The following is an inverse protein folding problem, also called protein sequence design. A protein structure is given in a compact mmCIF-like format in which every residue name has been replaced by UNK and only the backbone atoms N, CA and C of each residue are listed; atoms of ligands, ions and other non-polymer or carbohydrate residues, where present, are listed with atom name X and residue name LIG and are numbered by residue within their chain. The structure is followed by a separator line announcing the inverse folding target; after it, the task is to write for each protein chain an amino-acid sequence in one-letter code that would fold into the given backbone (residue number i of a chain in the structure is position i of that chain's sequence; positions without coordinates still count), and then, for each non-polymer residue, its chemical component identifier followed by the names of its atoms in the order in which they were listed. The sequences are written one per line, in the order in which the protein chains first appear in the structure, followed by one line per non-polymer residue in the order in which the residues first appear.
data_IF_179034437097
#
_entry.id   IF_179034437097
#
_cell.length_a   1.000
_cell.length_b   1.000
_cell.length_c   1.000
_cell.angle_alpha   90.00
_cell.angle_beta   90.00
_cell.angle_gamma   90.00
#
_symmetry.space_group_name_H-M   'P 1'
#
loop_
_entity.id
_entity.type
_entity.pdbx_description
1 polymer ?
#
# COMPACT_ATOMS: atom_id res chain seq x y z
N UNK A 1 -5.80 -35.10 -33.37
CA UNK A 1 -6.98 -35.44 -32.64
C UNK A 1 -6.11 -35.81 -31.16
N UNK A 2 -6.44 -35.60 -30.16
CA UNK A 2 -6.33 -35.68 -28.85
C UNK A 2 -7.15 -36.76 -28.34
N UNK A 3 -6.98 -37.09 -27.33
CA UNK A 3 -8.11 -38.32 -26.50
C UNK A 3 -6.63 -38.11 -25.00
N UNK A 4 -7.96 -38.07 -24.49
CA UNK A 4 -7.90 -38.21 -22.72
C UNK A 4 -8.74 -38.78 -21.81
N UNK A 5 -8.54 -39.81 -21.55
CA UNK A 5 -9.22 -40.48 -20.80
C UNK A 5 -8.46 -40.36 -18.79
N UNK A 6 -9.55 -40.38 -18.16
CA UNK A 6 -9.80 -40.15 -16.77
C UNK A 6 -10.56 -41.07 -15.97
N UNK A 7 -9.80 -41.63 -15.14
CA UNK A 7 -10.01 -42.78 -14.35
C UNK A 7 -10.21 -42.68 -12.86
N UNK A 8 -11.41 -42.31 -11.78
CA UNK A 8 -10.85 -41.87 -10.56
C UNK A 8 -11.44 -43.41 -9.80
N UNK A 9 -10.45 -43.98 -8.74
CA UNK A 9 -10.80 -45.00 -7.87
C UNK A 9 -11.16 -44.55 -6.76
N UNK A 10 -12.76 -44.80 -5.56
CA UNK A 10 -13.40 -44.49 -5.03
C UNK A 10 -12.63 -44.06 -3.84
N UNK A 11 -11.63 -44.03 -4.08
CA UNK A 11 -10.69 -43.36 -2.75
C UNK A 11 -10.62 -41.54 -2.71
N UNK A 12 -10.64 -41.30 -4.29
CA UNK A 12 -10.07 -39.93 -5.04
C UNK A 12 -11.40 -39.24 -4.29
N UNK A 13 -12.45 -39.57 -4.22
CA UNK A 13 -14.04 -38.72 -3.95
C UNK A 13 -13.51 -37.92 -2.72
N UNK A 14 -13.68 -36.49 -3.66
CA UNK A 14 -13.09 -34.95 -3.11
C UNK A 14 -11.72 -34.78 -3.22
N UNK A 15 -11.27 -35.61 -4.17
CA UNK A 15 -10.20 -35.28 -4.75
C UNK A 15 -10.14 -34.07 -5.90
N UNK A 16 -8.89 -33.18 -6.39
CA UNK A 16 -9.37 -32.09 -7.43
C UNK A 16 -8.05 -32.21 -8.40
N UNK A 17 -8.05 -32.34 -9.63
CA UNK A 17 -7.00 -32.51 -10.68
C UNK A 17 -7.49 -31.66 -11.41
N UNK A 18 -5.85 -31.14 -11.75
CA UNK A 18 -5.57 -30.13 -12.97
C UNK A 18 -4.47 -30.31 -13.92
N UNK A 19 -4.62 -30.63 -15.10
CA UNK A 19 -4.34 -30.73 -16.11
C UNK A 19 -3.64 -29.28 -17.35
N UNK A 20 -2.62 -29.14 -17.87
CA UNK A 20 -2.19 -28.30 -18.49
C UNK A 20 -1.97 -28.92 -19.58
N UNK A 21 -2.22 -28.29 -21.13
CA UNK A 21 -1.77 -28.92 -22.32
C UNK A 21 -1.39 -27.53 -22.97
N UNK A 22 -0.48 -27.74 -23.38
CA UNK A 22 0.57 -26.36 -24.45
C UNK A 22 0.53 -26.88 -25.94
N UNK A 23 0.03 -26.09 -26.54
CA UNK A 23 0.59 -26.48 -28.23
C UNK A 23 1.63 -25.84 -28.47
N UNK A 24 2.83 -26.82 -28.90
CA UNK A 24 4.03 -25.91 -29.63
C UNK A 24 4.35 -26.70 -30.63
N UNK A 25 5.79 -26.05 -31.56
CA UNK A 25 6.07 -26.50 -32.52
C UNK A 25 7.47 -26.71 -32.52
N UNK A 26 7.71 -27.41 -33.10
CA UNK A 26 8.94 -28.30 -32.96
C UNK A 26 10.24 -27.20 -33.72
N UNK A 27 11.19 -26.99 -33.13
CA UNK A 27 12.19 -26.29 -33.87
C UNK A 27 13.89 -26.78 -34.26
N UNK A 28 14.59 -26.73 -35.81
CA UNK A 28 15.68 -27.11 -35.39
C UNK A 28 16.58 -26.29 -34.42
N UNK A 29 17.65 -27.25 -34.50
CA UNK A 29 19.03 -26.55 -33.83
C UNK A 29 18.87 -24.74 -33.81
N UNK A 30 19.52 -24.83 -34.88
CA UNK A 30 19.60 -23.48 -36.15
C UNK A 30 18.25 -22.38 -36.59
N UNK A 31 17.46 -22.91 -36.50
CA UNK A 31 15.85 -22.01 -36.31
C UNK A 31 15.56 -21.66 -35.50
N UNK A 32 15.10 -20.54 -35.50
CA UNK A 32 14.52 -19.35 -34.55
C UNK A 32 12.96 -19.52 -34.83
N UNK A 33 12.45 -19.15 -33.27
CA UNK A 33 11.00 -18.96 -33.26
C UNK A 33 10.82 -17.99 -34.09
N UNK A 34 9.89 -18.07 -34.32
CA UNK A 34 8.89 -16.61 -34.80
C UNK A 34 8.55 -15.78 -34.16
N UNK A 35 8.30 -14.10 -34.46
CA UNK A 35 8.32 -13.32 -33.81
C UNK A 35 7.29 -13.18 -32.66
N UNK A 36 6.40 -13.80 -33.15
CA UNK A 36 4.41 -13.87 -32.07
C UNK A 36 5.09 -15.31 -31.44
N UNK A 37 5.85 -16.18 -31.22
CA UNK A 37 6.57 -17.54 -30.88
C UNK A 37 7.43 -17.13 -29.73
N UNK A 38 7.85 -18.15 -28.97
CA UNK A 38 8.56 -18.05 -27.36
C UNK A 38 9.65 -19.16 -27.48
N UNK A 39 10.74 -18.83 -27.32
CA UNK A 39 11.55 -20.12 -27.50
C UNK A 39 11.97 -20.24 -26.42
N UNK A 40 11.19 -21.93 -26.13
CA UNK A 40 11.44 -22.89 -24.86
C UNK A 40 13.15 -23.42 -24.76
N UNK A 41 14.15 -23.14 -24.93
CA UNK A 41 15.23 -23.47 -25.41
C UNK A 41 15.15 -25.00 -25.42
N UNK A 42 14.58 -25.67 -25.47
CA UNK A 42 14.48 -27.33 -25.38
C UNK A 42 13.91 -27.83 -27.26
N UNK A 43 14.34 -26.68 -27.99
CA UNK A 43 14.18 -27.43 -29.52
C UNK A 43 12.26 -27.33 -29.57
N UNK A 44 11.61 -26.48 -28.35
CA UNK A 44 10.22 -26.22 -28.71
C UNK A 44 9.56 -24.65 -29.05
N UNK A 45 9.04 -23.97 -29.62
CA UNK A 45 8.92 -23.02 -30.15
C UNK A 45 6.95 -22.63 -28.93
N UNK A 46 6.98 -21.79 -28.11
CA UNK A 46 5.10 -22.14 -28.07
C UNK A 46 4.76 -20.49 -28.36
N UNK A 47 3.58 -20.21 -27.96
CA UNK A 47 2.90 -18.88 -28.13
C UNK A 47 3.64 -17.88 -27.49
N UNK A 48 4.24 -16.43 -27.91
CA UNK A 48 4.48 -15.76 -26.92
C UNK A 48 3.46 -15.50 -25.85
N UNK A 49 2.50 -15.18 -26.47
CA UNK A 49 1.42 -14.97 -25.06
C UNK A 49 1.41 -16.10 -23.89
N UNK A 50 2.19 -16.84 -23.78
CA UNK A 50 2.41 -17.81 -22.58
C UNK A 50 3.56 -17.38 -21.64
N UNK A 51 4.04 -16.43 -22.67
CA UNK A 51 5.54 -15.84 -21.66
C UNK A 51 4.81 -15.15 -20.14
N UNK A 52 4.93 -15.43 -19.08
CA UNK A 52 4.61 -14.74 -17.71
C UNK A 52 3.10 -14.89 -17.50
N UNK A 53 2.34 -15.93 -18.10
CA UNK A 53 0.92 -15.74 -17.29
C UNK A 53 0.83 -16.84 -16.18
N UNK A 54 1.64 -17.18 -15.73
CA UNK A 54 1.74 -17.50 -14.35
C UNK A 54 1.84 -19.12 -14.43
N UNK A 55 1.75 -19.93 -15.30
CA UNK A 55 1.40 -21.14 -15.81
C UNK A 55 2.69 -21.92 -16.52
N UNK A 56 3.07 -22.88 -16.04
CA UNK A 56 4.46 -23.30 -16.80
C UNK A 56 3.90 -24.14 -17.58
N UNK A 57 4.28 -23.73 -19.06
CA UNK A 57 4.25 -23.79 -20.62
C UNK A 57 5.18 -24.55 -21.07
N UNK A 58 6.53 -24.33 -20.63
CA UNK A 58 8.05 -24.86 -20.96
C UNK A 58 8.12 -26.22 -20.14
N UNK A 59 9.36 -27.28 -21.05
CA UNK A 59 9.28 -28.22 -19.79
C UNK A 59 10.11 -27.61 -18.74
N UNK A 60 10.96 -26.25 -18.81
CA UNK A 60 11.48 -26.05 -17.60
C UNK A 60 11.35 -24.74 -17.09
N UNK A 61 10.14 -24.49 -17.50
CA UNK A 61 9.31 -23.37 -16.97
C UNK A 61 10.12 -21.97 -17.23
N UNK A 62 11.20 -21.80 -18.47
CA UNK A 62 11.65 -21.07 -18.64
C UNK A 62 10.56 -19.68 -19.03
N UNK A 63 9.74 -19.88 -19.50
CA UNK A 63 8.20 -18.99 -20.16
C UNK A 63 8.46 -18.29 -18.81
N UNK A 64 8.13 -18.57 -17.56
CA UNK A 64 7.72 -17.96 -16.53
C UNK A 64 8.99 -17.47 -15.64
N UNK A 65 10.61 -17.71 -16.08
CA UNK A 65 11.94 -16.96 -15.47
C UNK A 65 12.11 -15.76 -16.18
N UNK A 66 12.53 -14.82 -15.52
CA UNK A 66 12.96 -13.52 -15.89
C UNK A 66 11.69 -12.68 -16.46
N UNK A 67 11.01 -12.63 -15.58
CA UNK A 67 10.07 -12.00 -16.28
C UNK A 67 9.78 -10.47 -15.45
N UNK A 68 9.92 -9.52 -15.91
CA UNK A 68 10.46 -8.45 -15.40
C UNK A 68 9.54 -7.52 -14.42
N UNK A 69 8.82 -8.24 -13.05
CA UNK A 69 8.31 -7.89 -12.17
C UNK A 69 8.18 -6.67 -11.62
N UNK A 70 7.98 -5.61 -12.59
CA UNK A 70 8.19 -4.61 -12.19
C UNK A 70 7.11 -3.79 -11.56
N UNK A 71 5.50 -4.61 -12.18
CA UNK A 71 3.71 -3.59 -11.49
C UNK A 71 3.92 -4.99 -11.48
N UNK A 72 3.86 -6.32 -11.31
CA UNK A 72 3.12 -7.65 -10.68
C UNK A 72 3.10 -8.20 -9.43
N UNK A 73 4.45 -8.27 -8.95
CA UNK A 73 4.94 -8.47 -7.70
C UNK A 73 3.98 -7.63 -6.89
N UNK A 74 4.31 -6.09 -6.83
CA UNK A 74 4.23 -4.93 -6.49
C UNK A 74 1.99 -5.12 -6.27
N UNK A 75 1.66 -5.43 -7.38
CA UNK A 75 0.33 -5.54 -7.58
C UNK A 75 -0.08 -6.81 -6.82
N UNK A 76 0.35 -7.93 -6.51
CA UNK A 76 0.18 -8.89 -5.99
C UNK A 76 0.37 -9.27 -4.38
N UNK A 77 1.36 -8.63 -4.14
CA UNK A 77 1.91 -7.67 -2.58
C UNK A 77 0.42 -6.88 -1.97
N UNK A 78 -0.55 -6.05 -2.79
CA UNK A 78 -0.88 -5.18 -2.75
C UNK A 78 -2.38 -5.99 -2.74
N UNK A 79 -3.38 -6.90 -3.32
CA UNK A 79 -4.13 -8.04 -3.57
C UNK A 79 -3.96 -8.96 -2.10
N UNK A 80 -3.80 -8.97 -1.06
CA UNK A 80 -3.58 -9.56 0.00
C UNK A 80 -4.42 -8.88 0.84
N UNK A 81 -5.78 -9.39 1.15
CA UNK A 81 -6.74 -9.08 2.41
C UNK A 81 -6.46 -8.57 3.49
N UNK A 82 -5.36 -9.21 4.19
CA UNK A 82 -4.18 -9.02 4.91
C UNK A 82 -3.69 -7.85 5.29
N UNK A 83 -3.48 -7.32 4.05
CA UNK A 83 -2.40 -6.25 3.82
C UNK A 83 -3.42 -5.16 4.11
N UNK A 84 -4.57 -4.73 3.39
CA UNK A 84 -5.28 -4.07 3.57
C UNK A 84 -6.31 -3.85 4.65
N UNK A 85 -5.83 -4.55 5.84
CA UNK A 85 -6.63 -4.53 7.08
C UNK A 85 -5.88 -3.76 7.88
N UNK A 86 -4.17 -4.06 7.80
CA UNK A 86 -3.15 -3.73 8.47
C UNK A 86 -2.98 -2.30 8.21
N UNK A 87 -2.83 -1.87 6.82
CA UNK A 87 -2.74 -0.52 5.99
C UNK A 87 -3.49 0.08 7.13
N UNK A 88 -4.86 0.08 6.86
CA UNK A 88 -6.39 0.67 7.59
C UNK A 88 -6.25 0.85 9.12
N UNK A 89 -5.73 -0.29 9.90
CA UNK A 89 -5.32 -0.22 11.00
C UNK A 89 -4.08 0.94 11.63
N UNK A 90 -2.95 0.82 10.64
CA UNK A 90 -2.23 1.95 11.12
C UNK A 90 -2.20 3.33 10.58
N UNK A 91 -3.33 3.52 9.56
CA UNK A 91 -3.88 4.63 9.18
C UNK A 91 -5.03 5.35 10.40
N UNK A 92 -5.69 4.86 11.05
CA UNK A 92 -6.46 5.09 11.96
C UNK A 92 -5.65 5.29 13.57
N UNK A 93 -4.62 4.33 13.50
CA UNK A 93 -3.55 4.64 14.72
C UNK A 93 -2.92 5.99 14.75
N UNK A 94 -2.06 6.41 13.81
CA UNK A 94 -1.53 7.30 13.39
C UNK A 94 -2.56 8.71 13.35
N UNK A 95 -3.74 8.46 12.80
CA UNK A 95 -4.64 9.59 12.63
C UNK A 95 -4.75 9.80 14.00
N UNK A 96 -5.45 9.02 14.58
CA UNK A 96 -5.43 9.24 16.15
C UNK A 96 -4.54 9.59 17.49
N UNK A 97 -3.65 9.52 17.58
CA UNK A 97 -2.27 10.03 18.00
C UNK A 97 -2.06 11.40 17.38
N UNK A 98 -1.99 11.63 16.01
CA UNK A 98 -1.93 12.71 15.44
C UNK A 98 -3.20 14.21 16.28
N UNK A 99 -4.68 13.46 16.19
CA UNK A 99 -5.41 14.62 16.24
C UNK A 99 -5.51 14.38 17.90
N UNK A 100 -5.42 13.65 18.61
CA UNK A 100 -4.54 14.12 20.02
C UNK A 100 -3.93 14.80 20.54
N UNK A 101 -2.81 14.46 19.69
CA UNK A 101 -1.60 15.56 19.96
C UNK A 101 -1.81 16.94 19.31
N UNK A 102 -2.74 17.18 18.29
CA UNK A 102 -2.72 18.27 18.04
C UNK A 102 -4.08 19.30 19.00
N UNK A 103 -5.30 18.67 19.37
CA UNK A 103 -6.33 18.70 20.22
C UNK A 103 -5.26 19.33 21.22
N UNK A 104 -4.30 18.30 22.01
CA UNK A 104 -3.97 18.88 23.19
C UNK A 104 -3.32 20.10 22.96
N UNK A 105 -2.43 20.30 22.47
CA UNK A 105 -1.64 21.76 21.73
C UNK A 105 -2.48 22.56 21.64
N UNK A 106 -3.63 22.38 20.66
CA UNK A 106 -4.73 23.34 20.36
C UNK A 106 -5.20 23.86 21.92
N UNK A 107 -5.83 23.09 22.62
CA UNK A 107 -6.07 23.08 23.93
C UNK A 107 -5.58 24.11 25.11
N UNK A 108 -3.73 23.69 25.25
CA UNK A 108 -2.57 24.25 25.52
C UNK A 108 -2.57 25.76 25.10
N UNK A 109 -2.56 25.99 24.20
CA UNK A 109 -2.41 26.99 22.87
C UNK A 109 -3.73 27.96 23.60
N UNK A 110 -4.75 27.56 23.55
CA UNK A 110 -5.82 28.39 24.09
C UNK A 110 -5.99 28.68 25.15
N UNK A 111 -5.47 27.81 26.50
CA UNK A 111 -5.30 27.93 27.62
C UNK A 111 -4.25 29.40 28.00
N UNK A 112 -3.34 29.08 27.65
CA UNK A 112 -2.60 30.24 27.40
C UNK A 112 -2.43 31.13 26.83
N UNK A 113 -3.27 31.18 25.89
CA UNK A 113 -4.01 32.52 24.86
C UNK A 113 -5.05 33.70 26.05
N UNK A 114 -5.45 33.17 27.24
CA UNK A 114 -6.23 33.21 27.69
C UNK A 114 -5.60 34.00 28.90
N UNK A 115 -4.64 33.21 29.61
CA UNK A 115 -3.59 33.90 30.68
C UNK A 115 -3.47 34.72 30.64
N UNK A 116 -2.45 35.14 29.14
CA UNK A 116 -1.89 36.41 28.70
C UNK A 116 -3.05 37.34 28.28
N UNK A 117 -4.25 37.12 28.07
CA UNK A 117 -5.08 38.09 27.73
C UNK A 117 -5.50 38.59 28.88
N UNK A 118 -5.94 37.79 30.16
CA UNK A 118 -5.43 38.70 31.78
C UNK A 118 -4.69 39.22 32.43
N UNK A 119 -3.04 39.11 31.87
CA UNK A 119 -2.00 39.76 32.29
C UNK A 119 -2.06 41.16 31.71
N UNK A 120 -2.58 41.14 30.66
CA UNK A 120 -2.18 42.29 29.43
C UNK A 120 -3.74 43.21 30.49
N UNK A 121 -4.46 42.73 30.83
CA UNK A 121 -6.16 43.30 31.43
C UNK A 121 -5.18 43.53 33.04
N UNK A 122 -4.71 42.87 33.92
CA UNK A 122 -3.88 43.62 35.12
C UNK A 122 -2.55 44.90 34.89
N UNK A 123 -1.95 44.90 33.68
CA UNK A 123 -1.22 45.39 33.58
C UNK A 123 -1.74 47.18 33.01
N UNK A 124 -3.25 46.97 32.24
CA UNK A 124 -3.62 48.15 31.80
C UNK A 124 -4.50 48.78 33.06
N UNK A 125 -5.07 48.00 33.88
CA UNK A 125 -5.54 48.55 34.86
C UNK A 125 -4.51 49.27 36.27
N UNK A 126 -3.44 48.75 36.07
CA UNK A 126 -2.43 49.06 37.36
C UNK A 126 -1.56 50.68 36.40
N UNK A 127 -1.60 50.85 35.49
CA UNK A 127 -1.29 51.92 34.63
C UNK A 127 -2.59 52.84 34.91
N UNK A 128 -3.47 52.85 35.35
CA UNK A 128 -4.73 53.42 35.44
C UNK A 128 -4.73 54.04 36.42
N UNK A 129 -4.53 53.61 37.78
CA UNK A 129 -3.97 53.88 39.12
C UNK A 129 -2.95 55.26 39.62
N UNK A 130 -1.87 55.57 38.61
CA UNK A 130 -0.93 56.38 39.28
C UNK A 130 -1.85 57.97 38.95
N UNK A 131 -2.72 57.77 37.58
CA UNK A 131 -3.27 59.74 37.77
C UNK A 131 -4.54 59.75 38.86
N UNK A 132 -5.16 58.64 39.40
CA UNK A 132 -6.43 59.06 40.48
C UNK A 132 -5.49 59.63 41.91
N UNK A 133 -4.25 59.06 42.33
CA UNK A 133 -3.53 59.49 43.20
C UNK A 133 -2.62 60.95 43.52
N UNK A 134 -2.60 61.85 41.95
CA UNK A 134 -2.02 62.94 41.37
C UNK A 134 -3.57 63.97 41.90
N UNK A 135 -4.64 63.18 41.45
CA UNK A 135 -5.73 64.37 41.74
C UNK A 135 -6.23 64.77 42.86
N UNK A 136 -6.38 63.59 43.84
CA UNK A 136 -6.51 64.21 44.97
C UNK A 136 -5.59 64.56 46.07
N UNK A 137 -4.06 64.56 45.84
CA UNK A 137 -3.60 65.47 46.43
C UNK A 137 -2.89 66.70 46.10
N UNK A 138 -3.87 67.00 44.62
CA UNK A 138 -3.75 69.05 44.51
C UNK A 138 -4.73 69.24 44.89
N UNK A 139 -5.67 68.87 45.91
CA UNK A 139 -7.11 68.98 46.37
C UNK A 139 -6.72 69.51 48.14
N UNK A 140 -5.68 69.29 48.39
CA UNK A 140 -5.68 69.26 50.08
C UNK A 140 -4.38 70.08 50.14
N UNK A 141 -4.16 71.07 49.36
CA UNK A 141 -2.77 72.24 49.90
C UNK A 141 -3.43 73.68 49.35
#
# INVERSE_FOLDING_TARGET
VLHVRFMAEPKAINSTFSILYTAYRDKAKDEACSHDEYDCEDATCISGRLRCNGRTNCRFRWDEEECKSDISALAKVLEDDHMIIILFIFFLILSGLCFTFVYNCIKKLSRDHQAIKEHKRHARDYRMYPQEHKSSLTSVN
#
